data_IF_727025413032
#
_entry.id   IF_727025413032
#
_cell.length_a   1.000
_cell.length_b   1.000
_cell.length_c   1.000
_cell.angle_alpha   90.00
_cell.angle_beta   90.00
_cell.angle_gamma   90.00
#
_symmetry.space_group_name_H-M   'P 1'
#
loop_
_entity.id
_entity.type
_entity.pdbx_description
1 polymer ?
#
# COMPACT_ATOMS: atom_id res chain seq x y z
N UNK A 1 -45.87 21.00 32.41
CA UNK A 1 -44.82 21.39 32.04
C UNK A 1 -44.18 20.34 30.61
N UNK A 2 -44.10 20.81 29.53
CA UNK A 2 -43.46 19.75 28.76
C UNK A 2 -41.95 19.92 28.33
N UNK A 3 -41.20 19.30 28.75
CA UNK A 3 -39.90 19.25 28.15
C UNK A 3 -39.69 18.85 26.93
N UNK A 4 -39.51 19.43 26.25
CA UNK A 4 -39.16 19.81 24.76
C UNK A 4 -37.65 18.69 24.83
N UNK A 5 -37.34 18.10 24.18
CA UNK A 5 -35.89 17.27 23.90
C UNK A 5 -35.38 17.68 22.43
N UNK A 6 -35.16 19.06 22.24
CA UNK A 6 -34.00 19.52 21.35
C UNK A 6 -33.01 18.90 20.56
N UNK A 7 -33.11 18.23 19.45
CA UNK A 7 -32.69 17.52 18.58
C UNK A 7 -31.28 18.81 18.36
N UNK A 8 -30.18 18.23 18.23
CA UNK A 8 -29.20 19.22 17.91
C UNK A 8 -28.47 18.09 16.39
N UNK A 9 -28.89 19.41 15.47
CA UNK A 9 -28.45 19.30 13.75
C UNK A 9 -27.24 18.39 14.21
N UNK A 10 -27.39 17.73 12.93
CA UNK A 10 -25.21 16.79 12.77
C UNK A 10 -24.67 17.51 12.04
N UNK A 11 -23.58 17.90 12.25
CA UNK A 11 -22.26 18.48 11.04
C UNK A 11 -22.78 18.16 10.21
N UNK A 12 -22.57 18.86 8.58
CA UNK A 12 -22.63 18.36 7.62
C UNK A 12 -21.09 17.72 7.00
N UNK A 13 -21.31 16.94 6.69
CA UNK A 13 -20.62 15.63 6.30
C UNK A 13 -19.57 16.53 5.38
N UNK A 14 -17.86 16.43 5.37
CA UNK A 14 -17.24 17.22 5.00
C UNK A 14 -17.06 16.23 3.16
N UNK A 15 -16.65 17.49 2.24
CA UNK A 15 -16.84 16.92 0.84
C UNK A 15 -15.82 16.10 0.70
N UNK A 16 -16.12 14.72 -0.74
CA UNK A 16 -15.45 13.97 -1.12
C UNK A 16 -13.66 14.23 -0.80
N UNK A 17 -13.06 13.66 -0.84
CA UNK A 17 -11.43 14.51 -1.18
C UNK A 17 -11.29 13.68 -2.72
N UNK A 18 -11.05 14.66 -3.63
CA UNK A 18 -10.93 14.55 -4.88
C UNK A 18 -9.97 13.67 -5.33
N UNK A 19 -9.98 12.33 -6.21
CA UNK A 19 -9.31 11.15 -6.61
C UNK A 19 -7.85 11.58 -6.74
N UNK A 20 -7.14 10.72 -6.33
CA UNK A 20 -6.05 10.97 -6.65
C UNK A 20 -5.26 10.82 -7.99
N UNK A 21 -4.42 12.07 -8.54
CA UNK A 21 -4.27 12.49 -10.21
C UNK A 21 -3.08 11.63 -10.69
N UNK A 22 -3.66 10.39 -11.30
CA UNK A 22 -2.22 9.20 -11.78
C UNK A 22 -1.27 10.22 -12.38
N UNK A 23 -0.18 10.65 -12.06
CA UNK A 23 0.86 10.92 -13.11
C UNK A 23 1.09 10.37 -14.14
N UNK A 24 1.48 10.80 -15.61
CA UNK A 24 1.77 10.42 -16.53
C UNK A 24 2.96 9.90 -16.28
N UNK A 25 4.03 8.77 -16.84
CA UNK A 25 5.06 8.83 -16.81
C UNK A 25 5.89 8.84 -18.13
N UNK A 26 5.31 9.44 -19.17
CA UNK A 26 6.21 9.87 -20.20
C UNK A 26 6.76 11.17 -20.05
N UNK A 27 8.35 11.34 -19.56
CA UNK A 27 8.59 12.87 -19.32
C UNK A 27 8.17 13.45 -18.19
N UNK A 28 7.16 13.51 -17.67
CA UNK A 28 6.31 14.20 -17.00
C UNK A 28 5.98 15.71 -17.70
N UNK A 29 6.14 15.89 -18.94
CA UNK A 29 5.82 16.76 -19.52
C UNK A 29 3.64 17.29 -19.86
N UNK A 30 3.29 15.90 -19.81
CA UNK A 30 1.80 16.11 -20.10
C UNK A 30 1.30 15.97 -19.16
N UNK A 31 0.04 16.37 -18.92
CA UNK A 31 -0.70 16.79 -17.74
C UNK A 31 -1.85 15.78 -17.64
N UNK A 32 -1.86 14.88 -19.04
CA UNK A 32 -2.80 13.69 -18.88
C UNK A 32 -2.35 12.59 -19.73
N UNK A 33 -3.14 11.64 -20.24
CA UNK A 33 -2.64 10.35 -21.03
C UNK A 33 -2.58 11.15 -22.41
N UNK A 34 -1.14 10.70 -23.28
CA UNK A 34 -0.89 11.43 -24.72
C UNK A 34 -2.26 11.50 -25.12
N UNK A 35 -3.79 10.74 -25.37
CA UNK A 35 -4.25 10.53 -26.09
C UNK A 35 -5.36 11.69 -25.63
N UNK A 36 -4.94 12.23 -24.67
CA UNK A 36 -6.15 13.20 -23.98
C UNK A 36 -5.45 14.79 -24.06
N UNK A 37 -4.27 14.38 -24.21
CA UNK A 37 -3.44 15.62 -23.73
C UNK A 37 -3.87 16.80 -25.12
N UNK A 38 -4.64 17.52 -25.14
CA UNK A 38 -4.39 18.63 -26.41
C UNK A 38 -2.94 19.44 -27.09
N UNK A 39 -2.28 19.48 -25.75
CA UNK A 39 -0.90 19.77 -26.45
C UNK A 39 -0.33 19.01 -26.99
N UNK A 40 -0.31 17.27 -26.59
CA UNK A 40 0.36 16.45 -27.66
C UNK A 40 0.02 16.39 -28.94
N UNK A 41 -1.62 16.48 -29.27
CA UNK A 41 -2.06 16.24 -30.63
C UNK A 41 -1.67 17.69 -31.27
N UNK A 42 -1.56 19.34 -30.69
CA UNK A 42 -1.04 20.16 -30.85
C UNK A 42 0.44 19.88 -31.66
N UNK A 43 1.18 19.73 -30.88
CA UNK A 43 2.90 19.02 -31.23
C UNK A 43 3.21 18.27 -32.46
N UNK A 44 1.88 17.09 -32.33
CA UNK A 44 2.00 16.10 -33.62
C UNK A 44 1.18 16.73 -34.83
N UNK A 45 0.04 17.66 -35.06
CA UNK A 45 -0.13 18.68 -36.23
C UNK A 45 0.70 19.42 -36.48
N UNK A 46 1.51 20.37 -35.45
CA UNK A 46 2.71 21.22 -36.12
C UNK A 46 3.82 20.53 -36.61
N UNK A 47 3.95 19.39 -36.36
CA UNK A 47 5.39 18.36 -36.86
C UNK A 47 4.75 17.92 -38.45
N UNK A 48 3.20 17.61 -37.87
CA UNK A 48 2.79 17.22 -39.58
C UNK A 48 2.83 18.11 -40.57
N UNK A 49 2.21 19.44 -40.03
CA UNK A 49 2.07 20.62 -40.46
C UNK A 49 3.36 21.55 -41.48
N UNK A 50 4.24 21.00 -40.65
CA UNK A 50 5.68 21.47 -41.05
C UNK A 50 6.44 20.83 -42.18
N UNK A 51 6.20 19.77 -42.26
CA UNK A 51 6.63 18.04 -43.05
C UNK A 51 5.96 18.64 -44.09
N UNK A 52 4.42 19.16 -44.42
CA UNK A 52 3.46 19.25 -45.55
C UNK A 52 4.41 20.43 -46.44
N UNK A 53 4.46 21.33 -45.92
CA UNK A 53 4.44 22.78 -46.10
C UNK A 53 5.99 22.81 -47.29
N UNK A 54 7.11 22.33 -46.02
CA UNK A 54 8.60 22.12 -46.95
C UNK A 54 8.25 21.18 -48.52
N UNK A 55 7.55 19.98 -48.03
CA UNK A 55 7.56 19.37 -48.99
C UNK A 55 6.44 19.95 -50.77
N UNK A 56 6.85 21.24 -50.61
CA UNK A 56 5.89 22.01 -51.20
C UNK A 56 6.34 23.45 -52.05
N UNK A 57 7.58 23.39 -51.42
CA UNK A 57 8.40 24.91 -51.63
C UNK A 57 9.26 24.24 -53.13
N UNK A 58 9.30 24.95 -54.21
CA UNK A 58 9.96 24.79 -55.32
C UNK A 58 11.47 25.85 -55.47
N UNK A 59 11.79 26.38 -54.05
CA UNK A 59 12.37 27.42 -54.14
C UNK A 59 14.51 26.51 -54.06
N UNK A 60 14.99 26.95 -54.32
CA UNK A 60 16.50 26.08 -55.02
C UNK A 60 17.04 26.39 -53.58
N UNK A 61 17.40 24.68 -53.27
CA UNK A 61 17.76 24.80 -52.03
C UNK A 61 19.67 24.28 -52.08
N UNK A 62 19.99 24.88 -51.19
CA UNK A 62 21.95 24.75 -50.88
C UNK A 62 21.82 23.28 -50.00
N UNK A 63 20.92 22.60 -49.74
CA UNK A 63 21.11 21.33 -49.10
C UNK A 63 20.08 20.39 -49.16
N UNK A 64 20.26 19.11 -49.11
CA UNK A 64 19.85 17.60 -49.23
C UNK A 64 18.77 18.40 -49.26
N UNK A 65 17.02 17.90 -49.83
CA UNK A 65 16.07 18.41 -49.06
C UNK A 65 15.46 17.68 -48.16
N UNK A 66 15.77 16.42 -47.76
CA UNK A 66 15.81 15.59 -46.49
C UNK A 66 16.30 16.30 -45.28
N UNK A 67 17.21 16.61 -45.29
CA UNK A 67 18.05 17.39 -44.01
C UNK A 67 17.48 18.77 -43.87
N UNK A 68 17.13 19.85 -45.07
CA UNK A 68 16.10 20.84 -44.53
C UNK A 68 15.14 20.58 -43.93
N UNK A 69 14.20 19.43 -44.45
CA UNK A 69 13.12 18.77 -44.10
C UNK A 69 13.09 18.59 -42.93
N UNK A 70 14.01 18.18 -42.18
CA UNK A 70 14.26 17.68 -40.89
C UNK A 70 14.63 18.35 -39.87
N UNK A 71 15.52 19.58 -39.96
CA UNK A 71 16.21 20.49 -39.42
C UNK A 71 14.84 21.33 -39.06
N UNK A 72 14.33 22.11 -40.05
CA UNK A 72 13.04 22.69 -40.34
C UNK A 72 11.63 21.86 -39.15
N UNK A 73 11.47 20.65 -39.34
CA UNK A 73 10.64 19.71 -38.17
C UNK A 73 10.89 19.77 -37.01
N UNK A 74 11.95 19.60 -36.54
CA UNK A 74 12.53 19.33 -35.16
C UNK A 74 12.56 20.83 -34.81
N UNK A 75 13.02 22.29 -34.94
CA UNK A 75 12.76 23.23 -34.98
C UNK A 75 11.69 23.49 -34.64
N UNK A 76 10.89 23.61 -35.53
CA UNK A 76 9.52 23.98 -35.28
C UNK A 76 8.83 23.23 -34.58
N UNK A 77 9.04 21.69 -34.04
CA UNK A 77 8.72 20.95 -32.61
C UNK A 77 9.01 21.49 -31.69
N UNK A 78 10.36 21.79 -31.79
CA UNK A 78 11.25 21.96 -30.62
C UNK A 78 10.59 23.67 -29.95
N UNK A 79 10.40 24.93 -30.55
CA UNK A 79 9.34 25.95 -30.29
C UNK A 79 8.15 26.10 -30.18
N UNK A 80 7.40 25.26 -31.17
CA UNK A 80 6.23 25.47 -30.60
C UNK A 80 5.29 24.59 -29.91
N UNK A 81 6.13 23.07 -29.79
CA UNK A 81 5.37 21.91 -29.14
C UNK A 81 6.29 21.97 -27.73
N UNK A 82 7.00 21.32 -27.41
CA UNK A 82 8.14 21.58 -26.34
C UNK A 82 8.26 22.88 -25.67
N UNK A 83 8.69 23.98 -26.19
CA UNK A 83 8.79 25.13 -25.40
C UNK A 83 7.52 25.93 -24.56
N UNK A 84 6.37 25.64 -25.57
CA UNK A 84 5.48 26.03 -24.91
C UNK A 84 4.63 25.86 -23.52
N UNK A 85 4.79 23.84 -23.82
CA UNK A 85 4.08 22.84 -23.09
C UNK A 85 5.31 23.40 -21.69
N UNK A 86 6.52 23.13 -21.80
CA UNK A 86 7.86 23.52 -20.76
C UNK A 86 7.33 24.97 -19.94
N UNK A 87 6.71 26.23 -20.73
CA UNK A 87 6.44 27.48 -20.07
C UNK A 87 5.41 26.94 -19.29
N UNK A 88 4.23 26.89 -19.67
CA UNK A 88 3.05 26.44 -18.90
C UNK A 88 3.29 25.64 -17.88
N UNK A 89 4.18 24.40 -17.46
CA UNK A 89 4.27 23.58 -16.66
C UNK A 89 5.02 24.58 -15.24
N UNK A 90 5.93 25.62 -16.27
CA UNK A 90 6.57 26.33 -15.22
C UNK A 90 5.77 27.47 -14.09
N UNK A 91 4.76 28.11 -15.58
CA UNK A 91 3.88 29.15 -14.50
C UNK A 91 3.04 28.63 -13.81
N UNK A 92 2.72 27.07 -13.95
CA UNK A 92 2.05 26.52 -13.18
C UNK A 92 2.50 25.93 -11.59
N UNK A 93 3.77 25.77 -11.66
CA UNK A 93 4.59 25.23 -10.64
C UNK A 93 4.74 26.71 -9.54
N UNK A 94 5.35 28.03 -10.65
CA UNK A 94 5.53 29.22 -9.71
C UNK A 94 4.00 29.70 -9.49
N UNK A 95 2.66 29.74 -9.71
CA UNK A 95 1.46 29.69 -9.50
C UNK A 95 1.19 29.10 -7.72
N UNK A 96 1.50 27.68 -7.94
CA UNK A 96 1.48 27.16 -6.76
C UNK A 96 1.95 27.47 -5.52
N UNK A 97 3.08 28.06 -5.86
CA UNK A 97 4.43 27.91 -4.86
C UNK A 97 4.08 29.22 -3.91
N UNK A 98 3.11 30.25 -5.10
CA UNK A 98 3.00 31.51 -4.71
C UNK A 98 1.57 31.33 -3.75
N UNK A 99 0.44 30.40 -4.34
CA UNK A 99 -0.52 30.02 -3.03
C UNK A 99 -0.26 29.46 -1.96
N UNK A 100 0.81 28.87 -2.28
CA UNK A 100 0.88 27.97 -0.84
C UNK A 100 2.32 28.72 0.21
N UNK A 101 2.68 29.85 -0.01
CA UNK A 101 3.71 30.92 0.44
C UNK A 101 3.07 31.81 1.36
N UNK A 102 1.21 31.32 1.05
CA UNK A 102 0.24 32.50 1.75
C UNK A 102 -0.21 32.03 3.18
N UNK A 103 0.01 30.34 3.29
CA UNK A 103 -0.48 30.16 4.77
C UNK A 103 0.45 29.69 5.32
N UNK A 104 1.09 30.86 6.24
CA UNK A 104 2.10 31.06 7.20
C UNK A 104 0.73 29.52 8.40
N UNK A 105 1.53 29.20 9.09
CA UNK A 105 1.59 28.09 9.91
C UNK A 105 0.80 28.81 11.23
N UNK A 106 -0.33 29.22 11.43
CA UNK A 106 -1.17 29.36 12.03
C UNK A 106 -0.53 29.37 13.38
N UNK A 107 -0.17 29.78 14.49
CA UNK A 107 0.99 29.77 15.68
C UNK A 107 0.05 28.39 16.40
N UNK A 108 0.99 27.53 16.70
CA UNK A 108 0.70 26.31 17.90
C UNK A 108 0.27 27.42 19.05
N UNK A 109 -1.02 27.28 19.25
CA UNK A 109 -1.67 27.87 20.28
C UNK A 109 -1.30 26.44 21.54
N UNK A 110 -0.63 27.17 22.12
CA UNK A 110 -0.19 26.09 23.67
C UNK A 110 -1.58 26.11 24.36
N UNK A 111 -1.84 24.40 24.12
CA UNK A 111 -2.88 24.30 24.44
C UNK A 111 -2.55 24.31 26.52
N UNK A 112 -3.21 25.06 27.44
CA UNK A 112 -2.67 24.64 28.65
C UNK A 112 -2.64 23.36 29.16
N UNK A 113 -1.77 23.44 30.89
CA UNK A 113 -1.48 21.76 31.07
C UNK A 113 -2.41 21.21 31.17
N UNK A 114 -2.78 19.72 30.61
CA UNK A 114 -4.11 18.85 31.67
C UNK A 114 -3.60 18.60 33.06
N UNK A 115 -4.36 19.33 33.73
CA UNK A 115 -4.24 18.58 35.37
C UNK A 115 -5.12 17.43 35.49
N UNK A 116 -3.82 16.33 35.90
CA UNK A 116 -4.66 14.83 36.17
C UNK A 116 -5.32 14.95 37.28
N UNK A 117 -6.35 14.95 37.29
CA UNK A 117 -7.36 14.64 38.29
C UNK A 117 -7.32 13.24 38.63
N UNK A 118 -6.58 12.38 39.48
CA UNK A 118 -7.40 11.05 39.66
C UNK A 118 -8.38 11.11 40.61
N UNK A 119 -9.37 10.39 40.15
CA UNK A 119 -10.81 10.41 41.17
C UNK A 119 -10.96 8.72 41.46
N UNK A 120 -11.66 8.23 42.46
CA UNK A 120 -11.90 7.05 42.59
C UNK A 120 -12.69 6.54 41.78
N UNK A 121 -12.61 5.34 41.11
CA UNK A 121 -14.00 4.34 40.97
C UNK A 121 -14.88 3.78 41.95
N UNK A 122 -15.52 4.47 42.10
CA UNK A 122 -16.66 4.02 43.14
C UNK A 122 -17.34 3.45 42.37
N UNK A 123 -17.25 2.08 42.98
CA UNK A 123 -18.79 0.91 42.19
C UNK A 123 -19.79 0.99 43.09
N UNK A 124 -20.79 1.32 41.94
CA UNK A 124 -21.89 2.03 42.46
C UNK A 124 -22.91 -0.02 41.83
N UNK A 125 -23.17 -0.36 42.95
CA UNK A 125 -24.19 -1.59 42.84
C UNK A 125 -25.55 -1.09 42.20
N UNK A 126 -26.12 -2.15 41.51
CA UNK A 126 -27.76 -1.89 41.32
C UNK A 126 -28.84 -2.23 41.89
N UNK A 127 -29.88 -2.14 42.55
CA UNK A 127 -30.80 -2.90 42.88
C UNK A 127 -31.71 -3.23 41.70
N UNK A 128 -32.22 -4.51 42.18
CA UNK A 128 -33.30 -5.04 40.44
C UNK A 128 -34.50 -4.33 40.99
N UNK A 129 -34.83 -4.21 39.88
CA UNK A 129 -36.65 -3.66 39.96
C UNK A 129 -37.40 -4.39 38.95
N UNK A 130 -38.41 -5.18 40.23
CA UNK A 130 -39.64 -6.16 39.35
C UNK A 130 -40.42 -5.38 39.03
N UNK A 131 -40.78 -5.39 37.67
CA UNK A 131 -41.59 -5.01 36.57
C UNK A 131 -42.92 -5.63 36.60
N UNK A 132 -43.94 -5.29 37.14
CA UNK A 132 -45.18 -5.40 36.30
C UNK A 132 -45.86 -5.99 34.88
N UNK A 133 -46.39 -7.28 34.38
CA UNK A 133 -47.55 -6.95 33.23
C UNK A 133 -48.33 -6.23 32.95
N UNK A 134 -48.02 -5.31 31.85
CA UNK A 134 -48.83 -4.24 30.82
C UNK A 134 -49.57 -5.69 29.84
N UNK A 135 -51.10 -5.33 29.83
CA UNK A 135 -51.79 -5.81 28.87
C UNK A 135 -51.48 -6.43 27.16
N UNK A 136 -51.14 -7.14 26.65
CA UNK A 136 -51.55 -7.06 25.12
C UNK A 136 -52.58 -6.80 24.39
N UNK A 137 -52.30 -5.42 23.20
CA UNK A 137 -53.12 -5.43 22.33
C UNK A 137 -53.74 -6.85 21.08
N UNK A 138 -54.67 -6.91 20.69
CA UNK A 138 -55.02 -7.90 20.03
C UNK A 138 -54.52 -7.88 18.36
N UNK A 139 -53.92 -8.42 17.59
CA UNK A 139 -53.29 -8.52 16.45
C UNK A 139 -54.44 -8.83 15.44
N UNK A 140 -54.70 -8.16 14.37
CA UNK A 140 -55.05 -8.50 13.94
C UNK A 140 -55.11 -9.48 12.68
N UNK A 141 -55.47 -10.18 11.89
CA UNK A 141 -55.49 -11.28 10.91
C UNK A 141 -54.87 -10.85 9.84
N UNK A 142 -54.03 -11.02 9.05
CA UNK A 142 -53.44 -10.85 7.66
C UNK A 142 -54.35 -11.76 6.47
N UNK A 143 -55.07 -11.21 5.89
CA UNK A 143 -56.24 -11.61 4.56
C UNK A 143 -54.34 -12.45 3.61
N UNK A 144 -55.47 -13.71 2.64
CA UNK A 144 -54.18 -14.02 1.93
C UNK A 144 -53.78 -13.53 0.44
N UNK A 145 -52.91 -12.80 0.55
CA UNK A 145 -52.80 -12.35 -0.79
C UNK A 145 -52.32 -13.32 -1.93
N UNK A 146 -52.99 -13.30 -3.18
CA UNK A 146 -52.58 -14.13 -3.92
C UNK A 146 -51.39 -14.55 -4.25
N UNK A 147 -50.88 -15.95 -4.72
CA UNK A 147 -49.12 -16.07 -5.08
C UNK A 147 -48.93 -15.59 -6.83
N UNK A 148 -47.94 -14.31 -5.93
CA UNK A 148 -47.06 -14.28 -7.42
C UNK A 148 -45.88 -15.49 -7.32
N UNK A 149 -45.44 -15.82 -8.12
CA UNK A 149 -43.86 -16.84 -8.50
C UNK A 149 -43.25 -16.55 -8.17
N UNK A 150 -42.29 -17.17 -7.40
CA UNK A 150 -40.91 -16.62 -6.74
C UNK A 150 -40.04 -16.39 -8.26
N UNK A 151 -39.75 -14.69 -8.23
CA UNK A 151 -38.90 -13.87 -8.84
C UNK A 151 -37.17 -14.91 -8.21
N UNK A 152 -36.88 -15.20 -9.23
CA UNK A 152 -35.18 -15.61 -8.42
C UNK A 152 -34.33 -14.58 -8.11
N UNK A 153 -34.72 -14.32 -6.21
CA UNK A 153 -34.02 -13.76 -5.90
C UNK A 153 -32.73 -14.30 -4.95
N UNK A 154 -31.77 -13.31 -5.38
CA UNK A 154 -30.89 -13.00 -4.03
C UNK A 154 -30.15 -14.29 -3.20
N UNK A 155 -29.62 -14.96 -3.69
CA UNK A 155 -28.59 -16.11 -2.84
C UNK A 155 -27.33 -15.25 -3.02
N UNK A 156 -27.18 -13.73 -2.83
CA UNK A 156 -26.43 -12.58 -2.52
C UNK A 156 -25.23 -11.89 -1.92
N UNK A 157 -25.76 -13.05 -0.44
CA UNK A 157 -24.96 -13.18 0.88
C UNK A 157 -23.66 -14.17 -0.22
N UNK A 158 -23.17 -13.20 -0.59
CA UNK A 158 -21.21 -13.79 -0.99
C UNK A 158 -21.05 -14.55 0.31
N UNK A 159 -21.00 -15.78 -0.05
CA UNK A 159 -20.32 -17.07 1.26
C UNK A 159 -18.76 -16.56 1.62
N UNK A 160 -19.21 -15.99 2.90
CA UNK A 160 -17.92 -15.32 3.31
C UNK A 160 -16.54 -16.19 3.64
N UNK A 161 -15.48 -15.89 2.55
CA UNK A 161 -14.67 -16.86 2.62
C UNK A 161 -13.94 -17.04 3.98
N UNK A 162 -13.85 -17.98 4.57
CA UNK A 162 -13.39 -18.44 5.81
C UNK A 162 -11.86 -18.05 6.26
N UNK A 163 -11.34 -18.33 5.26
CA UNK A 163 -9.40 -17.96 5.01
C UNK A 163 -9.48 -16.68 4.63
N UNK A 164 -9.96 -15.93 4.00
CA UNK A 164 -9.79 -14.43 3.83
C UNK A 164 -10.09 -13.71 5.42
N UNK A 165 -11.12 -14.19 6.20
CA UNK A 165 -11.85 -13.84 7.48
C UNK A 165 -10.65 -14.34 8.27
N UNK A 166 -10.20 -15.56 8.45
CA UNK A 166 -8.84 -15.37 9.04
C UNK A 166 -7.97 -14.93 8.95
N UNK A 167 -7.43 -14.94 7.91
CA UNK A 167 -6.15 -13.84 7.50
C UNK A 167 -6.41 -12.75 8.41
N UNK A 168 -8.04 -11.51 7.90
CA UNK A 168 -7.75 -10.88 8.19
C UNK A 168 -7.17 -10.30 9.87
N UNK A 169 -7.55 -11.45 10.39
CA UNK A 169 -7.45 -11.45 12.15
C UNK A 169 -6.15 -11.62 12.93
N UNK A 170 -5.56 -12.45 11.87
CA UNK A 170 -4.24 -13.28 12.18
C UNK A 170 -3.17 -13.18 11.38
N UNK A 171 -2.56 -12.58 10.49
CA UNK A 171 -1.73 -12.10 9.62
C UNK A 171 -1.14 -10.52 9.91
N UNK A 172 -0.05 -10.23 9.53
CA UNK A 172 0.54 -9.43 9.69
C UNK A 172 -0.18 -7.96 8.86
N UNK A 173 -0.26 -7.05 9.74
CA UNK A 173 -1.19 -5.81 9.25
C UNK A 173 -1.70 -5.34 7.90
N UNK A 174 -0.35 -5.42 7.34
CA UNK A 174 -0.41 -5.12 5.74
C UNK A 174 -1.20 -6.03 5.03
N UNK A 175 -1.11 -7.38 5.13
CA UNK A 175 -2.06 -8.40 4.66
C UNK A 175 -3.06 -8.28 4.86
N UNK A 176 -3.62 -7.87 6.14
CA UNK A 176 -5.08 -8.27 6.99
C UNK A 176 -6.34 -6.89 6.33
N UNK A 177 -5.18 -5.56 6.34
CA UNK A 177 -5.47 -4.42 5.55
C UNK A 177 -6.10 -4.60 4.47
N UNK A 178 -5.34 -5.16 3.28
CA UNK A 178 -5.60 -5.38 2.15
C UNK A 178 -6.66 -6.22 1.85
N UNK A 179 -6.96 -7.51 2.91
CA UNK A 179 -7.82 -8.31 2.73
C UNK A 179 -9.27 -7.53 3.04
N UNK A 180 -8.90 -6.78 4.13
CA UNK A 180 -10.29 -5.46 4.66
C UNK A 180 -10.83 -5.23 3.13
N UNK A 181 -10.10 -4.35 2.96
CA UNK A 181 -10.37 -3.54 1.30
C UNK A 181 -10.79 -4.09 0.33
N UNK A 182 -10.40 -5.92 0.33
CA UNK A 182 -10.90 -6.32 -0.77
C UNK A 182 -12.46 -6.69 -0.53
N UNK A 183 -12.69 -7.21 1.20
CA UNK A 183 -13.83 -7.92 1.42
C UNK A 183 -14.99 -6.66 1.78
N UNK A 184 -14.63 -4.98 1.53
CA UNK A 184 -15.22 -3.73 1.29
C UNK A 184 -15.57 -3.42 0.30
N UNK A 185 -14.69 -3.97 -0.84
CA UNK A 185 -14.93 -3.30 -2.35
C UNK A 185 -16.74 -3.91 -2.82
N UNK A 186 -17.08 -2.69 -3.15
CA UNK A 186 -18.56 -2.52 -3.53
C UNK A 186 -19.08 -2.79 -4.82
N UNK A 187 -17.70 -3.08 -5.81
CA UNK A 187 -18.00 -3.23 -7.26
C UNK A 187 -17.54 -4.61 -7.66
N UNK A 188 -17.53 -5.16 -8.44
CA UNK A 188 -16.62 -6.59 -8.82
C UNK A 188 -14.88 -6.00 -9.37
N UNK A 189 -15.68 -4.48 -10.17
CA UNK A 189 -14.28 -4.04 -10.58
C UNK A 189 -12.95 -3.40 -9.38
N UNK A 190 -13.32 -2.61 -8.34
CA UNK A 190 -13.03 -2.31 -7.67
C UNK A 190 -12.51 -3.82 -6.45
N UNK A 191 -13.09 -5.11 -6.45
CA UNK A 191 -12.80 -5.96 -5.48
C UNK A 191 -11.85 -6.82 -6.33
N UNK A 192 -11.77 -6.92 -7.89
CA UNK A 192 -10.69 -6.87 -9.26
C UNK A 192 -9.59 -6.07 -8.82
N UNK A 193 -9.52 -4.78 -8.36
CA UNK A 193 -8.27 -4.11 -8.30
C UNK A 193 -7.54 -4.56 -6.86
N UNK A 194 -8.59 -4.85 -5.89
CA UNK A 194 -8.53 -4.41 -4.31
C UNK A 194 -7.69 -6.15 -3.87
N UNK A 195 -8.02 -7.09 -5.22
CA UNK A 195 -8.01 -8.27 -4.89
C UNK A 195 -6.06 -8.60 -5.82
N UNK A 196 -6.15 -7.95 -6.52
CA UNK A 196 -4.44 -7.79 -7.18
C UNK A 196 -3.56 -7.17 -6.04
N UNK A 197 -4.29 -6.27 -5.06
CA UNK A 197 -3.30 -5.20 -4.34
C UNK A 197 -3.15 -5.83 -2.85
N UNK A 198 -4.23 -6.94 -2.31
CA UNK A 198 -4.26 -8.22 -1.62
C UNK A 198 -3.03 -8.86 -1.53
N UNK A 199 -3.09 -9.50 -2.90
CA UNK A 199 -1.78 -10.50 -3.66
C UNK A 199 -0.38 -9.87 -3.66
N UNK A 200 -0.14 -8.62 -4.01
CA UNK A 200 0.90 -8.26 -3.41
C UNK A 200 1.26 -7.88 -2.25
N UNK A 201 0.46 -7.19 -1.71
CA UNK A 201 0.57 -7.12 0.09
C UNK A 201 1.25 -8.41 0.43
N UNK A 202 0.97 -9.59 0.06
CA UNK A 202 0.73 -10.92 0.72
C UNK A 202 2.72 -11.43 0.51
N UNK A 203 2.55 -10.88 -1.02
CA UNK A 203 3.89 -11.44 -1.46
C UNK A 203 5.14 -10.45 -1.13
N UNK A 204 4.51 -9.28 -0.67
CA UNK A 204 5.90 -8.08 -0.44
C UNK A 204 5.98 -8.46 1.36
N UNK A 205 4.78 -9.12 2.21
CA UNK A 205 5.10 -8.84 3.48
C UNK A 205 5.73 -10.51 3.35
N UNK A 206 5.12 -11.98 2.72
CA UNK A 206 6.29 -12.70 2.82
C UNK A 206 8.16 -12.79 3.05
N UNK A 207 7.96 -11.58 1.36
CA UNK A 207 9.30 -11.77 1.54
C UNK A 207 10.25 -10.65 1.89
N UNK A 208 9.53 -9.13 2.89
CA UNK A 208 10.28 -8.68 3.59
C UNK A 208 10.20 -9.60 4.99
N UNK A 209 9.66 -10.04 5.45
CA UNK A 209 9.88 -11.02 6.71
C UNK A 209 11.12 -12.32 5.96
N UNK A 210 11.27 -13.05 5.15
CA UNK A 210 12.35 -13.38 4.59
C UNK A 210 13.63 -12.91 4.51
N UNK A 211 13.30 -11.77 3.91
CA UNK A 211 14.78 -11.25 3.99
C UNK A 211 15.28 -10.52 5.27
N UNK A 212 14.49 -10.25 6.17
CA UNK A 212 14.67 -10.09 7.92
C UNK A 212 15.31 -11.00 8.72
N UNK A 213 14.66 -12.51 8.14
CA UNK A 213 15.29 -13.43 8.85
C UNK A 213 16.66 -13.83 8.13
N UNK A 214 16.60 -13.62 7.23
CA UNK A 214 17.93 -13.84 6.43
C UNK A 214 18.55 -12.72 6.54
N UNK A 215 18.95 -11.99 6.99
CA UNK A 215 19.31 -10.75 7.16
C UNK A 215 20.28 -10.88 8.15
N UNK A 216 21.45 -11.34 8.59
CA UNK A 216 22.66 -11.69 9.54
C UNK A 216 23.73 -11.02 9.18
N UNK A 217 24.31 -10.26 9.47
CA UNK A 217 25.84 -9.49 9.23
C UNK A 217 26.64 -10.86 9.19
N UNK A 218 27.62 -10.76 8.53
CA UNK A 218 28.85 -11.95 8.35
C UNK A 218 28.41 -13.32 7.80
N UNK A 219 27.01 -13.38 7.40
CA UNK A 219 26.57 -14.16 6.49
C UNK A 219 26.42 -14.82 5.50
N UNK A 220 26.27 -15.21 4.40
CA UNK A 220 25.96 -15.54 2.93
C UNK A 220 24.33 -15.96 2.61
N UNK A 221 23.95 -16.09 4.05
CA UNK A 221 22.76 -16.95 3.88
C UNK A 221 21.44 -16.24 3.61
N UNK A 222 21.53 -14.97 3.08
CA UNK A 222 20.37 -14.29 2.63
C UNK A 222 20.90 -13.59 1.03
N UNK A 223 21.97 -14.11 0.54
CA UNK A 223 22.48 -13.19 -0.65
C UNK A 223 21.80 -13.31 -2.29
N UNK A 224 21.19 -14.32 -2.27
CA UNK A 224 20.05 -14.36 -3.26
C UNK A 224 18.79 -13.16 -3.15
N UNK A 225 18.26 -13.48 -1.96
CA UNK A 225 17.40 -12.38 -1.72
C UNK A 225 17.41 -11.04 -1.86
N UNK A 226 18.62 -10.97 -0.77
CA UNK A 226 19.12 -9.83 -0.43
C UNK A 226 19.90 -8.58 -1.77
N UNK A 227 19.99 -8.85 -2.48
CA UNK A 227 20.94 -8.62 -3.84
C UNK A 227 20.08 -8.58 -4.62
N UNK A 228 18.86 -9.32 -4.72
CA UNK A 228 17.54 -8.69 -5.45
C UNK A 228 17.05 -7.65 -5.14
N UNK A 229 16.80 -7.43 -3.69
CA UNK A 229 15.84 -6.41 -3.23
C UNK A 229 16.77 -5.33 -3.29
N UNK A 230 18.36 -4.98 -2.67
CA UNK A 230 18.85 -4.19 -3.27
C UNK A 230 18.86 -3.37 -4.61
N UNK A 231 19.20 -4.71 -5.45
CA UNK A 231 19.07 -4.33 -6.87
C UNK A 231 18.11 -3.60 -7.46
N UNK A 232 16.31 -4.05 -6.83
CA UNK A 232 15.56 -3.48 -6.59
C UNK A 232 15.18 -1.81 -6.54
N UNK A 233 15.52 -1.50 -5.11
CA UNK A 233 15.77 -0.55 -4.69
C UNK A 233 16.60 0.41 -5.41
N UNK A 234 17.96 0.35 -5.55
CA UNK A 234 18.91 1.40 -6.13
C UNK A 234 18.49 1.21 -7.92
N UNK A 235 17.56 0.59 -8.14
CA UNK A 235 16.91 0.52 -9.70
C UNK A 235 15.79 1.34 -9.64
N UNK A 236 14.67 0.49 -10.45
CA UNK A 236 13.53 1.20 -11.08
C UNK A 236 12.77 1.39 -9.80
N UNK A 237 12.87 1.06 -8.75
CA UNK A 237 12.07 0.77 -7.26
C UNK A 237 11.17 -0.44 -7.32
N UNK A 238 10.84 -1.15 -6.11
CA UNK A 238 9.71 -2.51 -6.15
C UNK A 238 8.57 -2.20 -6.71
N UNK A 239 7.91 -3.65 -7.60
CA UNK A 239 6.76 -4.09 -7.48
C UNK A 239 6.49 -5.59 -7.37
N UNK A 240 5.39 -5.93 -7.93
CA UNK A 240 5.04 -7.53 -7.29
C UNK A 240 5.97 -8.37 -8.17
N UNK A 241 6.41 -7.80 -8.75
CA UNK A 241 7.38 -8.51 -10.01
C UNK A 241 9.08 -9.14 -9.26
N UNK A 242 9.62 -8.33 -8.05
CA UNK A 242 10.71 -8.19 -7.43
C UNK A 242 10.12 -8.95 -6.37
N UNK A 243 9.04 -8.77 -5.84
CA UNK A 243 8.31 -9.78 -4.47
C UNK A 243 8.43 -11.33 -4.60
N UNK A 244 7.53 -11.20 -6.02
CA UNK A 244 8.10 -12.85 -6.04
C UNK A 244 9.05 -13.71 -6.47
N UNK A 245 10.36 -12.77 -7.20
CA UNK A 245 11.32 -12.74 -7.69
C UNK A 245 12.26 -13.15 -6.30
N UNK A 246 11.86 -12.33 -5.29
CA UNK A 246 12.65 -12.55 -3.81
C UNK A 246 12.15 -14.19 -3.09
N UNK A 247 11.02 -14.20 -3.25
CA UNK A 247 10.46 -15.73 -2.83
C UNK A 247 11.02 -16.63 -3.60
N UNK A 248 11.04 -17.13 -5.21
CA UNK A 248 11.80 -17.72 -5.40
C UNK A 248 13.25 -17.69 -4.83
N UNK A 249 14.09 -17.18 -4.89
CA UNK A 249 15.36 -17.01 -4.04
C UNK A 249 15.41 -17.94 -2.75
N UNK A 250 14.42 -17.37 -1.88
CA UNK A 250 14.05 -18.09 -0.84
C UNK A 250 13.91 -19.49 -0.81
N UNK A 251 12.79 -19.90 -1.65
CA UNK A 251 12.69 -21.30 -2.30
C UNK A 251 13.56 -22.21 -2.47
N UNK A 252 14.74 -21.81 -3.48
CA UNK A 252 16.39 -22.05 -3.83
C UNK A 252 17.15 -22.37 -2.78
N UNK A 253 17.21 -21.48 -2.05
CA UNK A 253 18.36 -21.11 -0.65
C UNK A 253 17.49 -22.26 0.15
N UNK A 254 16.52 -22.83 0.71
CA UNK A 254 16.31 -23.85 1.07
C UNK A 254 16.26 -25.01 0.80
N UNK A 255 16.35 -25.54 -0.59
CA UNK A 255 16.51 -26.66 -1.47
C UNK A 255 18.04 -26.98 -1.81
N UNK A 256 19.04 -25.82 -1.25
CA UNK A 256 20.23 -26.41 -1.42
C UNK A 256 20.62 -27.14 -0.02
N UNK A 257 20.96 -28.18 -0.27
CA UNK A 257 21.54 -28.87 0.74
C UNK A 257 22.91 -29.20 1.24
N UNK A 258 22.94 -28.57 2.72
CA UNK A 258 23.99 -28.43 3.66
C UNK A 258 24.12 -26.92 4.66
N UNK A 259 22.89 -26.08 3.88
CA UNK A 259 22.74 -25.08 4.65
C UNK A 259 22.08 -25.52 5.95
N UNK A 260 22.81 -24.86 7.00
CA UNK A 260 21.98 -25.21 8.71
C UNK A 260 20.09 -24.36 8.33
N UNK A 261 19.36 -24.90 9.05
CA UNK A 261 17.81 -24.28 8.36
C UNK A 261 17.95 -22.89 9.34
N UNK A 262 18.28 -21.97 7.96
CA UNK A 262 18.12 -20.45 7.77
C UNK A 262 16.89 -19.84 8.15
N UNK A 263 16.12 -20.75 8.06
CA UNK A 263 14.52 -20.15 8.41
C UNK A 263 13.39 -21.28 8.96
N UNK A 264 12.47 -20.95 9.62
CA UNK A 264 11.54 -22.39 9.89
C UNK A 264 11.07 -22.68 9.03
N UNK A 265 11.30 -24.29 9.53
CA UNK A 265 10.56 -24.95 8.37
C UNK A 265 9.10 -24.75 7.65
N UNK A 266 8.23 -24.17 8.57
CA UNK A 266 6.81 -24.20 8.52
C UNK A 266 6.71 -22.92 7.26
N UNK A 267 7.73 -21.60 7.24
CA UNK A 267 8.30 -20.45 6.46
C UNK A 267 8.43 -21.19 5.67
N UNK A 268 9.57 -22.14 5.18
CA UNK A 268 9.84 -22.80 4.01
C UNK A 268 8.86 -23.63 3.18
N UNK A 269 8.43 -24.45 4.20
CA UNK A 269 7.18 -24.74 3.36
C UNK A 269 5.89 -24.46 2.63
N UNK A 270 5.45 -22.91 3.90
CA UNK A 270 4.23 -21.89 3.20
C UNK A 270 4.98 -21.62 2.18
N UNK A 271 6.21 -20.35 1.67
CA UNK A 271 6.50 -19.75 0.68
C UNK A 271 6.83 -20.82 -0.50
N UNK A 272 7.06 -21.60 -0.99
CA UNK A 272 6.69 -23.18 -1.15
C UNK A 272 5.43 -23.15 -2.00
N UNK A 273 4.57 -23.23 -1.10
CA UNK A 273 3.26 -23.82 -1.29
C UNK A 273 2.46 -22.48 -1.95
N UNK A 274 2.88 -20.95 -1.16
CA UNK A 274 2.26 -19.74 -2.50
C UNK A 274 2.78 -19.16 -3.87
N UNK A 275 4.37 -19.84 -3.42
CA UNK A 275 4.64 -18.76 -4.61
C UNK A 275 3.85 -19.00 -6.60
N UNK A 276 3.52 -20.17 -6.68
CA UNK A 276 2.94 -20.27 -8.05
C UNK A 276 2.02 -19.46 -8.25
N UNK A 277 0.80 -20.09 -7.33
CA UNK A 277 -0.14 -18.95 -6.86
C UNK A 277 -0.63 -17.34 -6.87
N UNK A 278 0.86 -16.86 -6.60
CA UNK A 278 1.11 -15.41 -6.38
C UNK A 278 1.46 -15.05 -7.71
N UNK A 279 2.37 -16.45 -8.23
CA UNK A 279 2.87 -15.89 -9.81
C UNK A 279 2.18 -15.35 -10.76
N UNK A 280 0.61 -16.79 -10.72
CA UNK A 280 -0.42 -16.51 -11.61
C UNK A 280 -1.35 -15.02 -11.30
N UNK A 281 -1.20 -14.40 -10.25
CA UNK A 281 -1.73 -13.62 -9.84
C UNK A 281 -1.18 -11.93 -10.16
N UNK A 282 0.56 -12.43 -10.06
CA UNK A 282 1.29 -11.25 -10.93
C UNK A 282 0.98 -11.34 -12.33
N UNK A 283 0.79 -12.32 -12.94
CA UNK A 283 0.86 -12.50 -14.22
C UNK A 283 -0.97 -11.86 -14.66
N UNK A 284 -1.73 -11.91 -14.03
CA UNK A 284 -3.31 -10.94 -14.10
C UNK A 284 -2.98 -9.49 -13.73
N UNK A 285 -2.26 -9.16 -13.14
CA UNK A 285 -1.23 -7.16 -12.73
C UNK A 285 -1.11 -7.02 -13.90
N UNK A 286 0.13 -7.76 -14.61
CA UNK A 286 0.54 -7.44 -15.81
C UNK A 286 -0.41 -7.15 -16.84
N UNK A 287 -1.29 -8.45 -17.10
CA UNK A 287 -2.56 -8.60 -18.13
C UNK A 287 -2.96 -6.80 -18.26
N UNK A 288 -3.14 -6.55 -16.80
CA UNK A 288 -4.02 -5.24 -16.55
C UNK A 288 -2.69 -3.98 -16.69
N UNK A 289 -1.79 -3.97 -16.61
CA UNK A 289 -0.35 -3.37 -16.93
C UNK A 289 -0.10 -2.66 -18.34
N UNK A 290 -0.74 -3.67 -18.81
CA UNK A 290 -0.50 -4.17 -20.25
C UNK A 290 -1.63 -3.62 -21.36
N UNK A 291 -2.75 -3.27 -20.61
CA UNK A 291 -4.13 -2.60 -21.79
C UNK A 291 -5.65 -3.82 -21.40
N UNK A 292 -5.12 -5.32 -21.18
CA UNK A 292 -5.81 -6.48 -20.91
C UNK A 292 -6.52 -6.07 -19.42
N UNK A 293 -7.64 -5.01 -19.21
CA UNK A 293 -8.04 -4.64 -17.88
C UNK A 293 -9.46 -4.71 -18.16
N UNK A 294 -10.32 -5.61 -17.17
CA UNK A 294 -11.66 -6.21 -17.69
C UNK A 294 -12.39 -4.47 -17.85
N UNK A 295 -13.29 -4.32 -18.33
CA UNK A 295 -13.68 -2.94 -19.47
C UNK A 295 -15.02 -3.12 -18.35
N UNK A 296 -15.46 -4.13 -18.59
CA UNK A 296 -17.27 -4.39 -17.69
C UNK A 296 -17.19 -4.87 -16.78
N UNK A 297 -18.26 -4.57 -15.95
CA UNK A 297 -18.50 -5.09 -14.50
C UNK A 297 -18.75 -6.96 -14.70
N UNK A 298 -19.29 -7.54 -15.29
CA UNK A 298 -19.74 -8.90 -15.71
C UNK A 298 -18.39 -9.38 -16.15
N UNK A 299 -17.07 -8.88 -16.69
CA UNK A 299 -16.06 -9.69 -17.15
C UNK A 299 -15.15 -9.07 -15.98
N UNK A 300 -15.03 -8.11 -15.08
CA UNK A 300 -14.81 -7.86 -13.87
C UNK A 300 -14.86 -9.32 -12.78
N UNK A 301 -16.08 -9.52 -13.05
CA UNK A 301 -16.73 -9.82 -11.83
C UNK A 301 -16.11 -11.90 -12.06
N UNK A 302 -15.59 -12.07 -13.75
CA UNK A 302 -15.60 -13.30 -14.02
C UNK A 302 -13.68 -13.67 -13.81
N UNK A 303 -13.11 -12.58 -13.87
CA UNK A 303 -11.57 -12.12 -13.44
C UNK A 303 -11.28 -12.47 -11.97
N UNK A 304 -12.41 -12.28 -11.70
CA UNK A 304 -12.58 -12.02 -9.94
C UNK A 304 -12.71 -13.35 -9.25
N UNK A 305 -13.84 -14.10 -9.90
CA UNK A 305 -13.93 -15.70 -9.60
C UNK A 305 -12.97 -16.12 -9.79
N UNK A 306 -12.08 -16.46 -11.17
CA UNK A 306 -10.84 -17.04 -11.61
C UNK A 306 -9.73 -16.82 -10.87
N UNK A 307 -9.52 -15.60 -10.53
CA UNK A 307 -8.42 -15.04 -9.79
C UNK A 307 -8.35 -15.55 -7.99
N UNK A 308 -9.80 -15.40 -7.31
CA UNK A 308 -10.06 -15.46 -5.75
C UNK A 308 -9.50 -17.00 -5.17
N UNK A 309 -9.53 -18.12 -6.26
CA UNK A 309 -8.97 -19.44 -5.31
C UNK A 309 -7.28 -19.57 -5.54
N UNK A 310 -6.67 -18.65 -6.38
CA UNK A 310 -5.50 -18.59 -6.21
C UNK A 310 -4.92 -17.53 -5.12
N UNK A 311 -5.62 -16.77 -4.77
CA UNK A 311 -5.60 -15.78 -3.68
C UNK A 311 -5.89 -16.73 -2.30
N UNK A 312 -6.88 -17.62 -2.28
CA UNK A 312 -7.27 -18.22 -1.01
C UNK A 312 -5.99 -19.56 -1.00
N UNK A 313 -5.77 -20.04 -1.72
CA UNK A 313 -4.64 -20.73 -1.78
C UNK A 313 -3.69 -20.31 -1.36
N UNK A 314 -3.03 -19.40 -1.45
CA UNK A 314 -2.10 -18.19 -1.43
C UNK A 314 -2.05 -18.00 0.36
N UNK A 315 -3.12 -17.95 0.87
CA UNK A 315 -3.46 -17.09 2.09
C UNK A 315 -3.43 -18.60 3.25
N UNK A 316 -4.29 -19.75 2.50
CA UNK A 316 -4.11 -20.80 3.28
C UNK A 316 -2.60 -21.26 3.51
N UNK A 317 -1.60 -21.29 2.49
CA UNK A 317 0.16 -21.41 2.60
C UNK A 317 0.89 -20.46 3.72
N UNK A 318 -0.01 -19.08 3.11
CA UNK A 318 0.29 -18.37 4.45
C UNK A 318 1.03 -18.33 5.79
N UNK A 319 -0.24 -19.16 6.37
CA UNK A 319 -0.35 -19.12 8.08
C UNK A 319 0.92 -19.23 9.05
N UNK A 320 2.24 -19.36 8.37
CA UNK A 320 3.39 -19.46 9.11
C UNK A 320 3.67 -17.59 9.24
N UNK A 321 2.99 -17.01 8.86
CA UNK A 321 2.82 -15.58 9.28
C UNK A 321 1.97 -14.94 10.23
N UNK A 322 1.66 -16.01 11.07
CA UNK A 322 0.82 -15.71 12.56
C UNK A 322 2.02 -16.13 13.35
N UNK A 323 2.84 -17.39 13.40
CA UNK A 323 3.86 -17.49 14.09
C UNK A 323 4.89 -16.34 14.38
N UNK A 324 4.82 -15.95 13.25
CA UNK A 324 5.77 -14.48 13.26
C UNK A 324 5.77 -13.05 13.24
N UNK A 325 4.80 -12.73 14.27
CA UNK A 325 4.73 -11.49 14.26
C UNK A 325 5.06 -9.97 14.18
N UNK A 326 4.70 -9.26 13.68
CA UNK A 326 5.16 -8.01 13.34
C UNK A 326 5.08 -6.98 14.85
N UNK A 327 6.17 -6.75 15.55
CA UNK A 327 5.77 -5.85 16.31
C UNK A 327 6.47 -4.40 15.90
N UNK A 328 5.46 -3.48 16.58
CA UNK A 328 6.17 -2.03 16.29
C UNK A 328 6.77 -1.37 17.69
N UNK A 329 7.87 -1.34 18.02
CA UNK A 329 8.36 -0.98 19.22
C UNK A 329 8.10 1.14 19.38
N UNK A 330 7.52 0.96 20.55
CA UNK A 330 6.88 2.73 21.39
C UNK A 330 7.95 3.21 21.95
N UNK A 331 8.74 2.40 23.27
CA UNK A 331 9.25 2.39 23.99
C UNK A 331 10.15 1.24 24.27
N UNK A 332 11.56 1.67 25.05
CA UNK A 332 12.50 0.88 25.33
C UNK A 332 13.58 1.85 26.39
N UNK A 333 13.21 0.68 27.76
CA UNK A 333 13.86 1.73 29.02
C UNK A 333 14.76 0.54 29.81
N UNK A 334 15.62 1.44 29.96
CA UNK A 334 16.81 0.58 30.79
C UNK A 334 16.47 0.22 31.83
N UNK A 335 16.41 -1.11 32.85
CA UNK A 335 15.89 -0.98 34.32
C UNK A 335 17.47 -1.47 34.50
N UNK A 336 18.36 -0.55 35.34
CA UNK A 336 19.43 -0.79 36.01
C UNK A 336 19.55 -2.18 37.20
N UNK A 337 18.20 -2.13 37.57
CA UNK A 337 18.24 -3.21 38.67
C UNK A 337 18.70 -4.71 38.21
N UNK A 338 17.92 -4.86 37.09
CA UNK A 338 17.81 -6.21 36.35
C UNK A 338 18.82 -5.94 35.24
N UNK A 339 19.32 -5.46 34.61
CA UNK A 339 20.40 -5.15 33.67
C UNK A 339 19.52 -5.40 32.75
N UNK A 340 18.22 -5.19 32.36
CA UNK A 340 17.67 -5.55 31.40
C UNK A 340 16.52 -4.31 30.77
N UNK A 341 15.98 -4.46 29.74
CA UNK A 341 15.47 -3.52 29.03
C UNK A 341 13.38 -3.85 28.84
N UNK A 342 12.90 -2.67 29.65
CA UNK A 342 11.78 -3.12 29.39
C UNK A 342 10.89 -2.75 28.06
N UNK A 343 10.40 -3.22 27.30
CA UNK A 343 10.07 -2.58 25.84
C UNK A 343 8.41 -2.88 25.72
N UNK A 344 8.17 -1.87 25.42
CA UNK A 344 6.64 -1.22 25.06
C UNK A 344 6.48 -1.75 23.55
N UNK A 345 5.86 -2.51 22.79
CA UNK A 345 5.67 -2.71 21.88
C UNK A 345 4.07 -3.26 21.05
N UNK A 346 3.81 -2.40 19.84
CA UNK A 346 2.46 -2.83 19.52
C UNK A 346 2.34 -4.25 18.48
N UNK A 347 1.12 -4.86 18.87
CA UNK A 347 1.25 -6.27 18.09
C UNK A 347 0.63 -5.84 16.67
N UNK A 348 1.41 -5.74 15.43
CA UNK A 348 0.93 -5.20 13.98
C UNK A 348 0.33 -6.70 13.31
N UNK A 349 -0.82 -7.00 13.94
CA UNK A 349 -1.54 -7.72 13.55
C UNK A 349 -2.72 -7.78 13.41
N UNK A 350 -3.93 -8.42 12.02
CA UNK A 350 -5.06 -7.76 11.96
C UNK A 350 -4.87 -6.08 11.63
N UNK A 351 -6.67 -6.15 10.92
CA UNK A 351 -7.06 -5.20 10.48
C UNK A 351 -7.00 -3.93 10.77
N UNK A 352 -7.03 -3.73 11.85
CA UNK A 352 -7.45 -2.34 12.53
C UNK A 352 -5.94 -1.58 12.46
N UNK A 353 -6.04 -0.05 12.64
CA UNK A 353 -4.49 0.68 12.35
C UNK A 353 -3.92 0.82 13.97
N UNK A 354 -4.85 0.69 14.84
CA UNK A 354 -4.91 0.43 16.36
C UNK A 354 -3.85 -1.06 16.84
N UNK A 355 -2.98 -1.15 17.47
CA UNK A 355 -2.46 -2.51 17.50
C UNK A 355 -2.15 -2.58 19.23
N UNK A 356 -2.50 -3.92 19.36
CA UNK A 356 -2.51 -4.56 20.60
C UNK A 356 -1.08 -3.76 21.28
N UNK A 357 -0.92 -3.28 22.65
CA UNK A 357 0.02 -3.04 23.47
C UNK A 357 0.35 -4.25 24.44
N UNK A 358 1.80 -4.68 24.00
CA UNK A 358 2.16 -5.72 24.46
C UNK A 358 3.70 -4.89 25.40
N UNK A 359 3.97 -5.44 26.45
CA UNK A 359 5.62 -5.52 27.43
C UNK A 359 5.94 -6.99 27.59
N UNK A 360 7.31 -6.51 26.82
CA UNK A 360 8.56 -7.67 27.43
C UNK A 360 9.16 -7.05 27.91
N UNK A 361 10.72 -8.01 28.40
CA UNK A 361 11.47 -7.57 29.08
C UNK A 361 12.47 -8.20 28.23
N UNK A 362 13.47 -7.21 27.57
CA UNK A 362 14.38 -8.22 27.27
C UNK A 362 16.07 -7.72 27.53
N UNK A 363 17.44 -8.35 26.57
CA UNK A 363 18.31 -8.26 27.31
C UNK A 363 19.65 -7.72 26.79
N UNK A 364 18.42 -6.93 25.30
CA UNK A 364 19.18 -6.11 24.74
C UNK A 364 18.48 -4.73 24.34
N UNK A 365 18.98 -3.38 24.31
CA UNK A 365 18.53 -2.54 23.47
C UNK A 365 17.63 -2.29 22.02
N UNK A 366 16.75 -1.93 22.03
CA UNK A 366 15.93 -1.91 20.39
C UNK A 366 15.65 -0.52 20.59
N UNK A 367 15.33 -0.02 18.74
CA UNK A 367 14.85 1.39 18.42
C UNK A 367 13.52 1.10 18.61
N UNK A 368 13.05 2.35 19.23
CA UNK A 368 11.32 3.14 19.56
C UNK A 368 11.19 3.16 18.01
N UNK A 369 9.71 3.21 17.83
CA UNK A 369 9.29 3.40 16.80
C UNK A 369 9.81 2.82 15.18
N UNK A 370 10.61 1.69 15.07
CA UNK A 370 10.93 0.35 14.63
C UNK A 370 10.25 -1.05 14.46
N UNK A 371 10.00 -1.53 13.36
CA UNK A 371 9.80 -2.66 13.37
C UNK A 371 10.66 -3.88 13.80
N UNK A 372 10.22 -4.72 14.71
CA UNK A 372 10.61 -6.11 14.72
C UNK A 372 9.48 -7.45 14.21
N UNK A 373 10.62 -8.39 14.15
CA UNK A 373 9.91 -9.70 13.61
C UNK A 373 10.05 -10.02 15.11
N UNK A 374 9.35 -10.70 16.06
CA UNK A 374 9.70 -11.52 16.77
C UNK A 374 9.52 -13.71 16.07
N UNK A 375 10.83 -13.29 16.00
CA UNK A 375 11.53 -15.01 15.89
C UNK A 375 11.69 -16.42 16.96
N UNK A 376 11.57 -17.37 16.54
CA UNK A 376 11.77 -18.49 17.52
C UNK A 376 13.27 -18.00 18.59
N UNK A 377 14.05 -17.99 17.42
CA UNK A 377 15.30 -17.24 17.88
C UNK A 377 15.78 -15.99 18.42
N UNK A 378 14.53 -15.18 18.07
CA UNK A 378 14.68 -13.69 19.02
C UNK A 378 14.22 -13.05 18.03
N UNK A 379 14.40 -11.54 18.43
CA UNK A 379 13.84 -10.50 17.48
C UNK A 379 14.76 -10.32 16.53
N UNK A 380 14.37 -9.80 15.15
CA UNK A 380 14.76 -9.45 14.02
C UNK A 380 14.17 -8.17 13.77
N UNK A 381 15.08 -7.34 13.52
CA UNK A 381 14.96 -5.85 13.25
C UNK A 381 13.88 -6.19 11.46
N UNK A 382 13.19 -5.12 11.24
CA UNK A 382 12.54 -5.28 9.87
C UNK A 382 13.11 -4.07 9.07
N UNK A 383 13.88 -3.52 9.53
CA UNK A 383 15.03 -2.54 8.52
C UNK A 383 16.04 -3.02 7.86
N UNK A 384 16.43 -2.68 6.82
CA UNK A 384 15.80 -1.53 6.20
C UNK A 384 14.27 -1.98 5.14
N UNK A 385 13.54 -2.89 5.51
CA UNK A 385 12.65 -3.70 4.43
C UNK A 385 11.34 -2.88 4.82
N UNK A 386 11.04 -2.71 6.09
CA UNK A 386 9.63 -2.17 6.89
C UNK A 386 10.52 -0.85 7.85
N UNK A 387 8.89 -0.01 8.00
CA UNK A 387 9.53 1.16 8.88
C UNK A 387 7.84 1.43 8.96
N UNK A 388 7.76 2.14 10.06
CA UNK A 388 6.84 2.91 10.60
C UNK A 388 7.25 4.72 10.89
N UNK A 389 6.42 5.07 9.72
CA UNK A 389 6.98 6.63 9.36
C UNK A 389 5.52 7.05 9.72
N UNK A 390 5.67 9.17 10.04
CA UNK A 390 4.59 9.52 9.51
C UNK A 390 4.39 9.82 7.85
N UNK A 391 3.42 9.63 7.36
CA UNK A 391 2.72 10.31 6.19
C UNK A 391 1.99 11.45 6.07
N UNK A 392 2.46 12.67 5.66
CA UNK A 392 2.30 14.10 5.30
C UNK A 392 0.82 14.02 4.83
N UNK A 393 0.34 13.39 3.88
CA UNK A 393 -0.44 13.49 3.10
C UNK A 393 -1.59 12.61 3.54
N UNK A 394 -1.68 11.82 4.50
CA UNK A 394 -2.60 11.17 5.44
C UNK A 394 -2.59 11.34 6.84
N UNK A 395 -1.64 12.41 7.12
CA UNK A 395 -1.78 12.94 8.42
C UNK A 395 -2.00 11.84 9.63
N UNK A 396 -0.86 10.65 9.36
CA UNK A 396 -0.76 9.98 10.62
C UNK A 396 0.57 8.70 10.33
N UNK A 397 0.91 8.25 11.26
CA UNK A 397 1.58 7.05 10.79
C UNK A 397 1.05 5.97 10.31
N UNK A 398 2.11 5.30 9.11
CA UNK A 398 1.22 4.16 8.37
C UNK A 398 2.67 3.43 8.58
N UNK A 399 2.11 2.09 8.44
CA UNK A 399 3.76 0.78 7.91
C UNK A 399 3.73 1.55 6.63
N UNK A 400 4.85 1.40 6.23
CA UNK A 400 5.62 1.48 5.19
C UNK A 400 6.41 0.24 4.62
N UNK A 401 6.64 0.08 3.04
CA UNK A 401 7.73 -0.45 3.26
C UNK A 401 9.26 0.21 1.62
N UNK A 402 10.59 -0.43 1.83
CA UNK A 402 11.54 0.21 0.81
C UNK A 402 10.73 0.36 -0.18
N UNK A 403 10.85 1.50 -0.99
CA UNK A 403 10.17 1.54 -2.31
C UNK A 403 11.14 1.58 -3.24
N UNK A 404 11.99 2.69 -3.29
CA UNK A 404 13.13 3.13 -3.95
C UNK A 404 14.40 3.99 -3.31
N UNK A 405 15.74 4.08 -3.85
CA UNK A 405 16.70 4.87 -3.21
C UNK A 405 16.65 5.79 -4.32
N UNK A 406 16.75 7.17 -4.36
CA UNK A 406 16.87 8.46 -5.33
C UNK A 406 18.66 7.81 -5.57
N UNK A 407 18.45 8.15 -7.38
CA UNK A 407 20.31 7.68 -7.67
C UNK A 407 21.53 8.94 -6.94
N UNK A 408 20.47 10.02 -6.83
CA UNK A 408 21.35 11.47 -6.54
C UNK A 408 21.34 12.21 -5.44
N UNK A 409 20.98 11.16 -4.07
CA UNK A 409 20.31 11.60 -2.71
C UNK A 409 20.55 10.31 -1.89
N UNK A 410 21.22 10.06 -0.69
CA UNK A 410 20.92 9.00 0.08
C UNK A 410 19.79 8.91 0.69
N UNK A 411 18.74 9.59 0.53
CA UNK A 411 17.40 9.68 0.74
C UNK A 411 16.50 8.19 0.00
N UNK A 412 16.11 7.37 0.88
CA UNK A 412 15.06 6.35 0.34
C UNK A 412 13.73 7.01 0.30
N UNK A 413 12.98 6.08 -0.66
CA UNK A 413 11.50 6.61 -0.61
C UNK A 413 11.19 5.22 -0.11
N UNK A 414 9.89 5.47 0.91
CA UNK A 414 9.06 4.79 1.25
C UNK A 414 8.01 4.29 0.49
N UNK A 415 7.10 3.64 0.80
CA UNK A 415 5.65 3.15 0.22
C UNK A 415 5.11 3.28 1.19
N UNK A 416 3.57 3.48 1.58
CA UNK A 416 2.65 3.18 2.48
C UNK A 416 1.95 1.96 1.97
N UNK A 417 1.91 1.06 3.14
CA UNK A 417 0.55 -0.52 2.25
C UNK A 417 -0.27 0.25 2.05
N UNK A 418 -1.07 1.21 3.06
CA UNK A 418 -2.95 1.20 2.25
C UNK A 418 -3.42 2.03 1.75
N UNK A 419 -2.05 3.63 1.08
CA UNK A 419 -2.09 3.95 0.42
C UNK A 419 -1.47 4.38 -0.74
N UNK A 420 -0.27 3.73 -0.65
CA UNK A 420 0.78 3.62 -1.99
C UNK A 420 1.83 4.84 -1.69
N UNK A 421 1.15 5.79 -0.65
CA UNK A 421 2.09 7.12 -0.75
C UNK A 421 3.44 6.82 -0.65
N UNK A 422 3.98 7.64 -1.23
CA UNK A 422 5.40 7.86 -1.32
C UNK A 422 6.18 8.83 -0.17
N UNK A 423 6.90 7.92 0.32
CA UNK A 423 7.37 9.21 1.93
C UNK A 423 8.95 9.33 1.69
N UNK A 424 9.27 9.92 2.08
CA UNK A 424 10.95 10.10 1.74
C UNK A 424 11.55 10.12 3.31
N UNK A 425 12.46 9.08 3.52
CA UNK A 425 13.51 8.82 4.79
C UNK A 425 14.59 8.50 4.49
N UNK A 426 15.53 9.46 4.68
CA UNK A 426 16.69 9.97 4.62
C UNK A 426 17.57 8.54 5.26
N UNK A 427 17.71 8.26 6.28
CA UNK A 427 18.14 7.62 7.16
C UNK A 427 18.35 6.20 6.48
N UNK A 428 17.46 5.50 5.93
CA UNK A 428 17.25 4.56 5.81
C UNK A 428 18.14 3.67 3.84
N UNK A 429 18.53 4.90 3.29
CA UNK A 429 19.11 5.03 2.04
C UNK A 429 20.87 3.93 2.05
N UNK A 430 21.23 4.44 3.31
CA UNK A 430 22.78 3.86 4.11
C UNK A 430 22.74 1.96 3.98
N UNK A 431 21.45 1.96 4.81
CA UNK A 431 21.06 0.58 5.05
C UNK A 431 20.85 -0.21 3.60
N UNK A 432 19.48 0.81 3.11
CA UNK A 432 19.40 -0.22 1.78
C UNK A 432 21.18 -0.64 0.80
N UNK A 433 22.03 -0.01 0.83
CA UNK A 433 23.46 0.73 0.08
C UNK A 433 24.52 -0.38 1.33
N UNK A 434 23.70 -0.77 2.48
CA UNK A 434 24.69 -1.93 3.10
C UNK A 434 24.51 -3.07 2.74
N UNK A 435 23.20 -3.49 2.02
CA UNK A 435 22.30 -4.75 1.63
C UNK A 435 23.85 -5.76 1.23
N UNK A 436 23.94 -6.92 0.85
CA UNK A 436 24.87 -7.69 -0.41
C UNK A 436 24.39 -7.31 -1.95
N UNK A 437 25.78 -7.08 -2.19
CA UNK A 437 25.79 -6.94 -3.89
C UNK A 437 25.17 -7.92 -4.58
N UNK A 438 24.69 -8.16 -5.88
CA UNK A 438 24.74 -9.36 -6.42
C UNK A 438 26.48 -9.64 -7.28
N UNK A 439 27.19 -10.57 -6.76
CA UNK A 439 28.13 -10.69 -7.86
C UNK A 439 27.89 -10.85 -9.04
#
# INVERSE_FOLDING_TARGET
>A
MNSGAGRIPSPPSPPPLPPAKRCNTVLRLYDAPLYRDWAAWTTAFMAVMTAFAIGTSEDPRGMPAWLDTSLATITFTVLFGVLPTWVRLWIRRRRWRTRDGGQRPVGRASLPPVQEVLAPVQEMQSPAREAEPRPRPRRAEPQPRKAEPPAAGSDRVAAVSQVMTHARQTVPHPVARAIRALQQADTPRDQYEAMLDAAESLALTACVTAAALLHKPGTDSGLGVLSTLRSAYLGAGTTFGTWTVGLDQVCATVTTAGHPRLLPAEFSSGVAGMVEDLKALKGERNRTAHGDKPLSQPEAALRVAECREFLERALGAAQFLEELPWLCVATCDYRQRTRTFQVVARNATGDHPVFERQTYEWDQPVAADAFYLLAPEGRVPLSPFATYTFCPQCRQTETCYASRVLKRESQATVKSFSRGHEIPVPELGDEIRALPARR
#
